data_IF_819059076392
#
_entry.id   IF_819059076392
#
_cell.length_a   1.000
_cell.length_b   1.000
_cell.length_c   1.000
_cell.angle_alpha   90.00
_cell.angle_beta   90.00
_cell.angle_gamma   90.00
#
_symmetry.space_group_name_H-M   'P 1'
#
loop_
_entity.id
_entity.type
_entity.pdbx_description
1 polymer ?
#
# COMPACT_ATOMS: atom_id res chain seq x y z
N UNK A 1 -11.70 48.16 -18.37
CA UNK A 1 -10.56 47.13 -18.40
C UNK A 1 -10.48 47.93 -16.67
N UNK A 2 -10.51 47.02 -15.73
CA UNK A 2 -9.97 46.18 -14.31
C UNK A 2 -10.14 45.17 -13.69
N UNK A 3 -10.11 44.14 -14.16
CA UNK A 3 -9.86 42.83 -13.81
C UNK A 3 -8.80 42.45 -12.92
N UNK A 4 -9.06 42.70 -11.98
CA UNK A 4 -8.28 42.24 -10.49
C UNK A 4 -9.05 41.58 -9.14
N UNK A 5 -8.93 40.47 -9.78
CA UNK A 5 -9.38 38.64 -9.27
C UNK A 5 -9.51 38.86 -7.96
N UNK A 6 -10.87 38.62 -7.92
CA UNK A 6 -10.76 37.93 -5.51
C UNK A 6 -9.96 37.06 -5.97
N UNK A 7 -8.88 36.88 -4.90
CA UNK A 7 -8.11 35.86 -4.45
C UNK A 7 -9.41 35.15 -3.24
N UNK A 8 -10.01 34.67 -3.26
CA UNK A 8 -10.71 33.68 -2.55
C UNK A 8 -9.43 33.35 -1.46
N UNK A 9 -9.34 33.49 0.17
CA UNK A 9 -8.88 33.10 1.35
C UNK A 9 -9.45 32.28 1.47
N UNK A 10 -9.85 30.98 0.87
CA UNK A 10 -10.10 29.71 1.20
C UNK A 10 -8.69 29.24 1.68
N UNK A 11 -8.09 29.76 3.16
CA UNK A 11 -7.61 28.66 4.48
C UNK A 11 -8.65 27.87 4.58
N UNK A 12 -8.76 26.92 3.79
CA UNK A 12 -9.73 25.63 4.45
C UNK A 12 -8.89 25.59 5.38
N UNK A 13 -10.17 25.93 6.82
CA UNK A 13 -10.12 24.95 7.76
C UNK A 13 -9.82 24.00 7.44
N UNK A 14 -8.65 23.58 7.84
CA UNK A 14 -8.36 22.26 7.91
C UNK A 14 -8.82 21.75 9.14
N UNK A 15 -9.92 21.09 9.85
CA UNK A 15 -10.44 20.71 10.74
C UNK A 15 -9.07 20.22 11.39
N UNK A 16 -8.69 21.05 12.72
CA UNK A 16 -7.81 20.15 13.89
C UNK A 16 -8.78 18.56 13.89
N UNK A 17 -8.31 18.30 13.27
CA UNK A 17 -8.72 16.71 13.42
C UNK A 17 -8.39 16.33 14.98
N UNK A 18 -8.86 16.77 15.73
CA UNK A 18 -8.37 16.04 17.08
C UNK A 18 -9.13 14.78 17.31
N UNK A 19 -8.10 13.82 17.02
CA UNK A 19 -8.51 12.48 16.93
C UNK A 19 -9.48 11.71 17.67
N UNK A 20 -10.63 12.04 17.34
CA UNK A 20 -11.66 11.38 18.16
C UNK A 20 -11.42 10.16 18.23
N UNK A 21 -11.99 9.33 19.57
CA UNK A 21 -11.94 7.86 19.62
C UNK A 21 -12.29 7.00 18.61
N UNK A 22 -11.11 6.21 17.70
CA UNK A 22 -11.82 5.31 16.59
C UNK A 22 -13.22 4.53 17.00
N UNK A 23 -14.60 4.78 16.64
CA UNK A 23 -15.32 3.72 16.85
C UNK A 23 -14.42 2.23 15.68
N UNK A 24 -14.70 1.20 16.34
CA UNK A 24 -15.36 0.75 18.13
C UNK A 24 -14.28 0.66 18.90
N UNK A 25 -13.10 1.36 19.33
CA UNK A 25 -12.44 1.49 20.55
C UNK A 25 -13.10 2.61 21.31
N UNK A 26 -12.67 2.31 22.80
CA UNK A 26 -12.57 3.07 24.03
C UNK A 26 -11.74 3.81 24.56
N UNK A 27 -11.73 4.54 24.39
CA UNK A 27 -10.49 5.47 24.95
C UNK A 27 -10.80 6.67 26.27
N UNK A 28 -9.45 6.20 27.04
CA UNK A 28 -9.53 6.76 28.46
C UNK A 28 -8.25 8.46 27.84
N UNK A 29 -7.40 8.85 28.92
CA UNK A 29 -6.72 9.98 29.04
C UNK A 29 -5.31 9.93 28.03
N UNK A 30 -4.74 8.69 28.34
CA UNK A 30 -3.55 7.69 27.37
C UNK A 30 -3.79 6.51 27.25
N UNK A 31 -5.36 6.34 27.55
CA UNK A 31 -5.21 4.56 26.82
C UNK A 31 -6.12 4.61 25.54
N UNK A 32 -5.94 3.85 24.74
CA UNK A 32 -6.91 3.49 23.64
C UNK A 32 -7.16 1.77 23.75
N UNK A 33 -8.30 1.59 23.91
CA UNK A 33 -8.46 0.12 24.09
C UNK A 33 -9.44 -0.26 22.74
N UNK A 34 -9.19 -1.10 21.78
CA UNK A 34 -9.38 -1.73 20.75
C UNK A 34 -9.64 -2.72 20.81
N UNK A 35 -9.83 -3.68 22.11
CA UNK A 35 -9.31 -5.32 22.16
C UNK A 35 -10.38 -6.20 21.61
N UNK A 36 -10.52 -7.30 21.30
CA UNK A 36 -11.07 -8.35 20.71
C UNK A 36 -13.09 -7.18 19.84
N UNK A 37 -12.68 -6.29 19.20
CA UNK A 37 -13.43 -5.62 18.20
C UNK A 37 -13.54 -6.22 16.79
N UNK A 38 -13.00 -7.35 16.43
CA UNK A 38 -12.71 -7.97 15.26
C UNK A 38 -11.95 -6.71 14.06
N UNK A 39 -11.32 -5.89 14.70
CA UNK A 39 -10.55 -4.93 13.25
C UNK A 39 -9.56 -5.35 12.28
N UNK A 40 -10.01 -5.55 10.95
CA UNK A 40 -9.35 -5.63 9.87
C UNK A 40 -7.84 -4.11 9.80
N UNK A 41 -7.14 -4.58 8.88
CA UNK A 41 -6.13 -3.16 8.63
C UNK A 41 -7.08 -2.27 7.74
N UNK A 42 -8.42 -2.46 6.92
CA UNK A 42 -8.90 -1.60 6.48
C UNK A 42 -10.10 -0.52 7.15
N UNK A 43 -10.17 -1.17 8.51
CA UNK A 43 -10.82 -0.54 9.88
C UNK A 43 -10.31 0.32 10.84
N UNK A 44 -8.41 0.27 10.71
CA UNK A 44 -7.70 1.28 11.23
C UNK A 44 -7.94 2.16 11.21
N UNK A 45 -7.84 3.23 12.29
CA UNK A 45 -7.64 4.86 12.46
C UNK A 45 -6.75 5.19 11.36
N UNK A 46 -6.63 5.97 10.68
CA UNK A 46 -5.50 6.47 10.01
C UNK A 46 -4.57 6.97 10.54
N UNK A 47 -4.68 7.64 11.93
CA UNK A 47 -3.95 7.94 13.14
C UNK A 47 -4.14 8.21 14.23
N UNK A 48 -3.46 7.80 15.40
CA UNK A 48 -4.21 7.91 17.29
C UNK A 48 -3.90 9.44 17.40
N UNK A 49 -4.34 9.49 18.78
CA UNK A 49 -3.81 10.41 19.19
C UNK A 49 -2.55 10.85 19.79
N UNK A 50 -1.90 11.69 19.81
CA UNK A 50 -0.43 11.66 20.22
C UNK A 50 -0.06 11.70 21.46
N UNK A 51 -1.28 12.07 22.69
CA UNK A 51 -1.07 11.20 24.31
C UNK A 51 -1.44 10.12 24.32
N UNK A 52 -1.41 9.24 23.49
CA UNK A 52 -1.63 7.78 23.54
C UNK A 52 -0.91 6.96 24.45
N UNK A 53 -0.32 6.44 25.58
CA UNK A 53 0.66 6.02 26.07
C UNK A 53 1.06 4.12 26.12
N UNK A 54 -0.55 4.06 25.85
CA UNK A 54 -1.00 2.82 25.81
C UNK A 54 -1.79 2.34 24.66
N UNK A 55 -1.77 1.25 23.63
CA UNK A 55 -2.88 0.84 22.94
C UNK A 55 -3.18 -0.68 22.67
N UNK A 56 -4.55 -0.94 23.03
CA UNK A 56 -4.88 -2.67 22.68
C UNK A 56 -5.29 -3.00 21.67
N UNK A 57 -4.43 -3.41 21.02
CA UNK A 57 -5.30 -3.70 19.47
C UNK A 57 -5.27 -5.31 19.53
N UNK A 58 -4.93 -6.06 20.87
CA UNK A 58 -5.14 -7.52 21.13
C UNK A 58 -6.70 -8.20 20.39
N UNK A 59 -6.11 -9.64 20.49
CA UNK A 59 -7.62 -9.91 19.83
C UNK A 59 -8.59 -9.99 18.95
N UNK A 60 -7.59 -9.19 18.04
CA UNK A 60 -8.81 -8.27 16.48
C UNK A 60 -7.81 -9.77 15.16
N UNK A 61 -8.63 -9.17 13.86
CA UNK A 61 -8.33 -9.98 12.87
C UNK A 61 -7.32 -9.22 11.67
N UNK A 62 -6.29 -8.72 12.56
CA UNK A 62 -5.10 -8.03 11.70
C UNK A 62 -4.05 -8.68 11.28
N UNK A 63 -3.85 -8.70 10.29
CA UNK A 63 -2.85 -9.43 9.46
C UNK A 63 -1.51 -8.52 9.42
N UNK A 64 -1.55 -7.42 9.02
CA UNK A 64 -0.68 -6.12 9.36
C UNK A 64 -0.83 -4.79 9.92
N UNK A 65 0.23 -4.53 9.72
CA UNK A 65 0.08 -3.09 10.59
C UNK A 65 0.34 -1.77 9.99
N UNK A 66 -0.83 -0.77 9.13
CA UNK A 66 -0.20 0.27 8.12
C UNK A 66 0.98 0.80 8.38
N UNK A 67 1.78 1.46 7.61
CA UNK A 67 3.53 1.96 7.55
C UNK A 67 3.02 3.21 8.40
N UNK A 68 3.68 3.60 9.78
CA UNK A 68 3.52 5.06 9.86
C UNK A 68 2.62 5.32 10.89
N UNK A 69 1.82 4.17 10.96
CA UNK A 69 0.93 4.33 12.21
C UNK A 69 1.28 4.57 13.44
N UNK A 70 2.29 4.13 14.06
CA UNK A 70 2.83 4.61 15.51
C UNK A 70 4.32 5.63 15.39
N UNK A 71 4.34 6.11 14.22
CA UNK A 71 6.02 6.90 14.21
C UNK A 71 5.50 8.15 14.89
N UNK A 72 3.98 9.27 14.86
CA UNK A 72 3.79 10.29 15.80
C UNK A 72 3.42 10.19 17.06
N UNK A 73 3.82 8.88 17.73
CA UNK A 73 3.25 8.58 18.32
C UNK A 73 4.39 8.91 19.90
N UNK A 74 5.01 9.88 20.21
CA UNK A 74 5.91 10.07 20.71
C UNK A 74 6.07 9.60 22.33
N UNK A 75 4.55 9.70 23.18
CA UNK A 75 4.37 9.60 24.61
C UNK A 75 3.99 8.06 24.51
N UNK A 76 4.15 7.07 23.56
CA UNK A 76 3.81 5.45 23.21
C UNK A 76 5.07 4.86 23.95
N UNK A 77 3.95 4.15 24.99
CA UNK A 77 4.94 2.79 25.48
C UNK A 77 4.94 1.80 25.05
N UNK A 78 3.62 1.13 24.94
CA UNK A 78 3.72 -0.22 25.00
C UNK A 78 2.23 -0.31 24.10
N UNK A 79 2.30 -1.21 22.86
CA UNK A 79 1.22 -1.50 22.26
C UNK A 79 1.37 -3.28 22.56
N UNK A 80 -0.17 -3.35 22.71
CA UNK A 80 -0.86 -4.79 22.46
C UNK A 80 -0.81 -5.63 21.64
N UNK A 81 -0.50 -6.62 20.87
CA UNK A 81 -0.64 -6.92 19.48
C UNK A 81 -0.64 -8.23 19.29
N UNK A 82 -1.22 -9.14 20.51
CA UNK A 82 -1.33 -10.76 20.73
C UNK A 82 -2.45 -11.18 20.60
N UNK A 83 -2.71 -12.56 19.68
CA UNK A 83 -3.86 -13.40 19.38
C UNK A 83 -4.48 -12.65 17.53
N UNK A 84 -3.48 -11.79 17.26
CA UNK A 84 -4.02 -11.65 16.08
C UNK A 84 -3.16 -12.76 14.72
N UNK A 85 -4.06 -12.82 13.67
CA UNK A 85 -3.60 -13.86 12.15
C UNK A 85 -2.73 -13.28 11.61
N UNK A 86 -1.43 -12.60 12.02
CA UNK A 86 -0.39 -12.13 11.17
C UNK A 86 -0.08 -12.15 10.05
N UNK A 87 0.09 -11.91 9.08
CA UNK A 87 0.75 -12.89 8.05
C UNK A 87 1.69 -12.37 7.60
N UNK A 88 3.10 -13.06 7.46
CA UNK A 88 4.52 -12.22 7.50
C UNK A 88 4.59 -12.53 6.23
N UNK A 89 4.12 -11.25 5.37
CA UNK A 89 4.12 -10.89 3.39
C UNK A 89 5.07 -9.59 3.79
N UNK A 90 5.22 -8.96 2.62
CA UNK A 90 5.89 -7.38 2.65
C UNK A 90 5.31 -6.46 3.35
N UNK A 91 3.81 -6.34 3.79
CA UNK A 91 2.80 -5.57 4.27
C UNK A 91 3.44 -5.85 5.77
N UNK A 92 4.29 -7.14 6.44
CA UNK A 92 5.12 -7.02 7.76
C UNK A 92 5.71 -6.30 8.36
N UNK A 93 6.19 -5.54 7.00
CA UNK A 93 7.64 -4.92 7.15
C UNK A 93 7.71 -3.84 7.93
N UNK A 94 6.78 -3.41 8.09
CA UNK A 94 6.98 -1.70 9.34
C UNK A 94 6.32 -2.19 10.76
N UNK A 95 5.57 -3.86 10.71
CA UNK A 95 5.28 -4.27 11.77
C UNK A 95 6.81 -4.66 12.36
N UNK A 96 7.49 -5.78 11.67
CA UNK A 96 8.59 -6.06 12.49
C UNK A 96 9.85 -4.83 12.72
N UNK A 97 9.93 -3.99 11.67
CA UNK A 97 10.76 -2.89 11.95
C UNK A 97 10.41 -1.79 13.41
N UNK A 98 9.53 -1.83 13.66
CA UNK A 98 8.60 -1.17 14.94
C UNK A 98 9.31 -1.84 16.19
N UNK A 99 8.96 -3.46 15.93
CA UNK A 99 9.15 -4.27 16.83
C UNK A 99 10.35 -4.48 17.76
N UNK A 100 11.82 -4.35 16.12
CA UNK A 100 12.75 -4.44 16.47
C UNK A 100 13.44 -3.20 17.34
N UNK A 101 12.87 -1.94 17.18
CA UNK A 101 13.53 -0.68 18.01
C UNK A 101 12.56 -0.42 19.22
N UNK A 102 11.79 -1.89 19.79
CA UNK A 102 11.04 -1.59 21.37
C UNK A 102 12.42 -2.05 22.13
N UNK A 103 12.42 -1.31 23.21
CA UNK A 103 13.55 -1.81 24.35
C UNK A 103 12.95 -2.54 25.21
N UNK A 104 11.61 -3.09 25.04
CA UNK A 104 11.03 -3.72 25.95
C UNK A 104 10.53 -5.16 24.80
N UNK A 105 11.42 -5.98 24.34
CA UNK A 105 11.21 -7.04 23.75
C UNK A 105 10.72 -7.99 24.09
N UNK A 106 10.79 -8.62 25.26
CA UNK A 106 9.46 -9.50 26.19
C UNK A 106 8.53 -9.36 26.03
N UNK A 107 7.93 -7.88 25.93
CA UNK A 107 6.19 -7.93 26.15
C UNK A 107 5.94 -8.23 24.46
N UNK A 108 6.81 -8.77 23.32
CA UNK A 108 6.55 -8.65 22.37
C UNK A 108 6.67 -10.59 21.62
N UNK A 109 7.39 -11.14 22.80
CA UNK A 109 7.76 -12.41 22.33
C UNK A 109 6.25 -13.53 21.50
N UNK A 110 4.76 -12.92 22.14
CA UNK A 110 4.22 -13.61 21.98
C UNK A 110 3.08 -13.01 19.91
N UNK A 111 4.20 -12.45 19.51
CA UNK A 111 3.72 -11.36 18.30
C UNK A 111 4.56 -12.40 17.13
N UNK A 112 3.51 -13.73 16.72
CA UNK A 112 4.47 -14.62 15.75
C UNK A 112 3.25 -14.72 14.67
N UNK A 113 4.02 -15.16 13.58
CA UNK A 113 3.31 -15.42 12.33
C UNK A 113 2.34 -16.42 12.25
N UNK A 114 1.00 -15.98 11.79
CA UNK A 114 -0.06 -17.03 11.45
C UNK A 114 0.24 -17.67 10.47
N UNK A 115 0.72 -16.58 9.30
CA UNK A 115 1.01 -17.46 8.10
C UNK A 115 2.17 -16.77 7.27
N UNK A 116 3.10 -17.16 6.39
CA UNK A 116 2.32 -18.49 5.72
C UNK A 116 3.15 -19.54 6.61
N UNK A 117 2.56 -20.65 5.88
CA UNK A 117 3.27 -21.70 6.75
C UNK A 117 4.11 -22.02 6.77
N UNK A 118 5.36 -21.81 6.06
CA UNK A 118 6.38 -22.02 6.35
C UNK A 118 7.21 -20.57 7.16
N UNK A 119 6.79 -19.87 7.85
CA UNK A 119 7.03 -18.76 8.70
C UNK A 119 6.25 -19.06 9.50
N UNK A 120 4.93 -19.80 9.94
CA UNK A 120 4.45 -19.70 11.24
C UNK A 120 4.73 -20.21 12.53
N UNK A 121 4.33 -19.19 13.27
CA UNK A 121 5.12 -19.65 14.91
C UNK A 121 6.34 -18.68 14.91
N UNK A 122 6.67 -18.34 13.90
CA UNK A 122 8.23 -17.21 14.00
C UNK A 122 7.80 -16.22 14.55
N UNK A 123 8.80 -15.54 15.43
CA UNK A 123 8.40 -14.40 16.19
C UNK A 123 9.02 -13.06 14.89
N UNK A 124 8.13 -12.23 14.70
CA UNK A 124 8.16 -11.25 13.96
C UNK A 124 9.02 -10.71 13.54
N UNK A 125 9.84 -10.11 15.11
CA UNK A 125 11.06 -8.90 15.08
C UNK A 125 12.42 -10.01 14.75
N UNK A 126 11.95 -11.40 14.55
CA UNK A 126 13.32 -12.06 14.49
C UNK A 126 13.31 -12.29 13.42
N UNK A 127 12.60 -12.16 12.06
CA UNK A 127 12.71 -12.37 11.06
C UNK A 127 13.46 -11.74 10.16
N UNK A 128 14.09 -12.17 9.07
CA UNK A 128 15.25 -11.46 8.26
C UNK A 128 14.26 -10.94 7.06
N UNK A 129 14.93 -10.44 6.15
CA UNK A 129 14.21 -9.33 5.85
C UNK A 129 14.12 -10.52 4.01
N UNK A 130 14.96 -11.34 3.72
CA UNK A 130 14.97 -12.65 2.73
C UNK A 130 13.89 -13.23 2.84
N UNK A 131 13.98 -13.83 4.00
CA UNK A 131 12.53 -14.60 4.36
C UNK A 131 11.25 -14.23 4.51
N UNK A 132 11.27 -12.43 4.49
CA UNK A 132 9.95 -12.10 4.28
C UNK A 132 9.60 -11.86 2.47
N UNK A 133 10.78 -11.34 2.29
CA UNK A 133 11.12 -10.69 0.48
C UNK A 133 10.11 -12.52 -0.19
N UNK A 134 10.75 -13.10 0.24
CA UNK A 134 10.37 -14.64 -0.41
C UNK A 134 9.03 -14.97 -0.58
N UNK A 135 8.05 -14.29 0.53
CA UNK A 135 6.97 -14.53 0.50
C UNK A 135 6.07 -13.35 -0.27
N UNK A 136 6.43 -12.24 -0.60
CA UNK A 136 6.06 -11.51 -1.33
C UNK A 136 5.60 -12.21 -3.18
N UNK A 137 4.15 -11.53 -3.16
CA UNK A 137 3.90 -11.92 -4.75
C UNK A 137 4.35 -11.45 -5.94
N UNK A 138 5.84 -11.54 -5.73
CA UNK A 138 7.06 -10.70 -7.23
C UNK A 138 6.48 -11.25 -8.77
N UNK A 139 5.81 -12.40 -8.52
CA UNK A 139 5.01 -12.49 -9.70
C UNK A 139 3.85 -11.71 -10.32
N UNK A 140 3.50 -10.83 -9.42
CA UNK A 140 2.51 -9.74 -10.03
C UNK A 140 3.16 -8.46 -11.27
N UNK A 141 4.37 -8.43 -10.29
CA UNK A 141 5.11 -7.48 -10.95
C UNK A 141 5.79 -8.02 -12.45
N UNK A 142 6.32 -9.20 -12.14
CA UNK A 142 6.76 -9.70 -13.62
C UNK A 142 5.90 -10.03 -14.47
N UNK A 143 4.58 -10.61 -14.10
CA UNK A 143 2.97 -10.54 -14.92
C UNK A 143 3.23 -9.14 -15.85
N UNK A 144 2.72 -7.58 -14.53
CA UNK A 144 2.75 -6.96 -15.36
C UNK A 144 3.70 -6.15 -16.39
N UNK A 145 5.16 -6.73 -16.09
CA UNK A 145 6.38 -6.20 -16.30
C UNK A 145 6.04 -6.62 -18.22
N UNK A 146 6.12 -8.28 -18.15
CA UNK A 146 5.63 -9.30 -19.28
C UNK A 146 4.24 -8.86 -20.36
N UNK A 147 3.33 -7.96 -19.61
CA UNK A 147 2.32 -7.63 -20.47
C UNK A 147 2.62 -6.25 -20.62
N UNK A 148 3.30 -5.40 -20.02
CA UNK A 148 3.63 -4.42 -20.86
C UNK A 148 4.37 -4.62 -21.69
N UNK A 149 5.57 -5.49 -21.91
CA UNK A 149 6.26 -5.60 -23.53
C UNK A 149 5.73 -6.55 -24.01
N UNK A 150 4.85 -7.55 -24.40
CA UNK A 150 3.61 -8.14 -25.15
C UNK A 150 2.61 -6.76 -25.85
N UNK A 151 2.50 -5.64 -25.04
CA UNK A 151 1.82 -4.32 -25.51
C UNK A 151 2.58 -3.88 -26.42
N UNK A 152 3.81 -3.43 -25.97
CA UNK A 152 4.47 -2.38 -26.87
C UNK A 152 5.11 -3.55 -28.37
N UNK A 153 5.69 -5.07 -27.87
CA UNK A 153 5.80 -5.64 -29.24
C UNK A 153 4.39 -5.52 -30.16
N UNK A 154 3.54 -5.42 -29.70
CA UNK A 154 2.01 -5.47 -31.02
C UNK A 154 1.90 -4.13 -31.34
N UNK A 155 2.34 -3.64 -30.85
CA UNK A 155 2.04 -1.65 -31.47
C UNK A 155 3.17 -1.38 -32.44
N UNK A 156 4.15 -2.06 -31.82
CA UNK A 156 4.90 -2.23 -32.89
C UNK A 156 4.41 -2.52 -34.58
N UNK A 157 4.47 -4.11 -34.05
CA UNK A 157 4.05 -4.73 -35.29
C UNK A 157 2.38 -4.01 -35.86
N UNK A 158 1.18 -3.82 -35.04
CA UNK A 158 0.71 -2.66 -35.85
C UNK A 158 1.61 -1.32 -36.40
N UNK A 159 2.25 -0.59 -35.88
CA UNK A 159 2.85 0.42 -36.45
C UNK A 159 3.44 -0.36 -38.02
N UNK A 160 4.10 -1.00 -38.07
CA UNK A 160 4.53 -1.68 -39.54
C UNK A 160 4.13 -1.92 -40.18
N UNK A 161 2.66 -2.57 -39.96
CA UNK A 161 1.72 -3.19 -40.53
C UNK A 161 0.75 -1.91 -41.54
N UNK A 162 0.60 -1.02 -40.61
CA UNK A 162 0.06 0.23 -40.90
C UNK A 162 1.12 0.96 -41.88
N UNK A 163 2.17 0.69 -41.60
CA UNK A 163 3.12 1.78 -42.62
C UNK A 163 3.17 0.59 -43.92
N UNK A 164 3.40 -0.84 -43.60
CA UNK A 164 3.58 -1.63 -45.32
C UNK A 164 1.99 -1.27 -46.25
N UNK A 165 0.60 -0.82 -45.59
CA UNK A 165 -0.46 -0.43 -45.99
C UNK A 165 -0.36 0.81 -46.62
N UNK A 166 0.36 1.74 -45.80
CA UNK A 166 0.46 3.13 -46.18
C UNK A 166 1.05 3.19 -47.70
N UNK A 167 2.19 2.46 -47.87
CA UNK A 167 3.30 2.30 -48.62
C UNK A 167 2.36 1.84 -49.95
N UNK A 168 1.92 0.66 -49.70
CA UNK A 168 1.06 -0.45 -50.88
C UNK A 168 0.19 0.45 -51.22
N UNK A 169 -0.82 1.31 -50.63
CA UNK A 169 -1.91 2.20 -51.08
C UNK A 169 -1.04 3.27 -52.14
N UNK A 170 0.05 4.10 -51.19
CA UNK A 170 0.53 5.10 -52.29
C UNK A 170 1.43 4.36 -53.71
N UNK A 171 1.95 3.58 -53.78
CA UNK A 171 2.37 2.77 -54.56
C UNK A 171 1.20 2.07 -55.66
N UNK A 172 -0.02 1.66 -55.45
CA UNK A 172 -1.33 1.43 -56.27
C UNK A 172 -1.73 2.65 -56.36
N UNK A 173 -2.04 3.89 -55.53
CA UNK A 173 -2.43 5.18 -56.71
C UNK A 173 -1.30 5.60 -57.45
N UNK A 174 -0.11 5.37 -57.48
CA UNK A 174 1.25 6.45 -58.56
C UNK A 174 0.67 5.47 -60.26
N UNK A 175 0.74 4.04 -59.68
CA UNK A 175 0.19 3.19 -60.71
C UNK A 175 -1.13 3.44 -61.77
N UNK A 176 -2.37 3.86 -60.58
CA UNK A 176 -3.83 4.05 -61.24
C UNK A 176 -3.98 5.50 -62.31
N UNK A 177 -2.93 6.41 -61.25
CA UNK A 177 -2.62 7.90 -61.50
C UNK A 177 -2.04 7.49 -63.27
N UNK A 178 -0.96 6.70 -63.12
CA UNK A 178 0.10 6.57 -65.16
C UNK A 178 -1.25 6.09 -65.83
N UNK A 179 -2.00 4.90 -65.41
CA UNK A 179 -2.61 3.99 -66.64
C UNK A 179 -4.07 5.14 -66.99
N UNK A 180 -4.02 6.24 -66.22
CA UNK A 180 -5.13 7.54 -66.62
C UNK A 180 -4.81 8.40 -67.28
N UNK A 181 -3.52 8.55 -67.51
CA UNK A 181 -2.36 9.44 -68.08
C UNK A 181 -2.37 9.16 -69.76
N UNK A 182 -2.66 7.64 -69.96
CA UNK A 182 -2.43 7.00 -71.65
C UNK A 182 -3.93 6.87 -71.88
N UNK A 183 -5.08 7.27 -71.58
CA UNK A 183 -6.39 6.94 -72.07
C UNK A 183 -6.52 8.27 -72.39
#
# INVERSE_FOLDING_TARGET
MNSGILFLSLLVFLPLVIPLCPVPCKCATNIIDCTSKGLTVAKLPVAFRPSAEIIHLGYNKLTSIPNGLFDNLRSLRVVYLQGNPWECNCDILYLRSWLQWQQNRSTYRDVRCASPAHLQDRVIAHLTEDEIVSTCQYWYCSLALLSQLCLFILLFLQGILVIFVVVYLQKFRRMTAEARSTT
#
